data_IF_084652362829
#
_entry.id   IF_084652362829
#
_cell.length_a   1.000
_cell.length_b   1.000
_cell.length_c   1.000
_cell.angle_alpha   90.00
_cell.angle_beta   90.00
_cell.angle_gamma   90.00
#
_symmetry.space_group_name_H-M   'P 1'
#
loop_
_entity.id
_entity.type
_entity.pdbx_description
1 polymer ?
#
# COMPACT_ATOMS: atom_id res chain seq x y z
N UNK A 1 -4.48 -7.87 -14.75
CA UNK A 1 -5.49 -7.79 -14.14
C UNK A 1 -6.29 -8.93 -15.05
N UNK A 2 -6.19 -9.08 -16.48
CA UNK A 2 -7.58 -9.69 -17.53
C UNK A 2 -6.83 -10.68 -17.42
N UNK A 3 -5.58 -11.13 -17.58
CA UNK A 3 -4.80 -12.51 -18.09
C UNK A 3 -4.95 -13.28 -16.84
N UNK A 4 -5.04 -12.54 -15.67
CA UNK A 4 -5.42 -13.70 -13.91
C UNK A 4 -6.36 -14.31 -14.61
N UNK A 5 -6.62 -15.85 -13.55
CA UNK A 5 -7.65 -16.29 -13.53
C UNK A 5 -7.77 -16.97 -12.26
N UNK A 6 -7.04 -16.29 -11.07
CA UNK A 6 -7.82 -16.65 -9.44
C UNK A 6 -8.68 -15.49 -9.15
N UNK A 7 -9.09 -15.90 -8.26
CA UNK A 7 -10.56 -15.20 -7.56
C UNK A 7 -9.91 -14.16 -6.73
N UNK A 8 -8.82 -14.13 -6.11
CA UNK A 8 -8.17 -12.95 -5.39
C UNK A 8 -7.19 -12.61 -5.68
N UNK A 9 -6.64 -11.32 -6.67
CA UNK A 9 -5.78 -10.65 -6.92
C UNK A 9 -4.77 -10.28 -5.84
N UNK A 10 -3.87 -10.21 -5.86
CA UNK A 10 -2.30 -9.44 -4.97
C UNK A 10 -1.12 -9.16 -6.37
N UNK A 11 -0.49 -8.27 -6.03
CA UNK A 11 0.37 -7.68 -6.82
C UNK A 11 1.89 -7.38 -5.90
N UNK A 12 3.06 -8.34 -6.53
CA UNK A 12 4.26 -8.42 -5.94
C UNK A 12 5.04 -8.12 -7.08
N UNK A 13 5.95 -6.98 -6.62
CA UNK A 13 6.77 -6.21 -7.56
C UNK A 13 7.99 -7.69 -7.83
N UNK A 14 9.00 -7.60 -8.78
CA UNK A 14 9.75 -8.45 -9.31
C UNK A 14 11.29 -8.42 -8.21
N UNK A 15 11.28 -7.32 -7.52
CA UNK A 15 12.32 -7.72 -6.60
C UNK A 15 12.05 -7.72 -5.14
N UNK A 16 10.82 -7.60 -5.00
CA UNK A 16 9.61 -8.38 -3.43
C UNK A 16 9.61 -9.37 -3.29
N UNK A 17 9.46 -9.95 -1.95
CA UNK A 17 8.99 -11.30 -1.34
C UNK A 17 8.34 -11.06 -0.16
N UNK A 18 7.77 -12.49 -0.51
CA UNK A 18 6.82 -12.85 1.10
C UNK A 18 7.71 -12.98 2.26
N UNK A 19 7.43 -12.87 3.25
CA UNK A 19 7.89 -12.91 4.49
C UNK A 19 8.11 -14.55 4.97
N UNK A 20 7.39 -15.06 4.40
CA UNK A 20 7.21 -16.38 4.48
C UNK A 20 6.35 -17.57 3.58
N UNK A 21 6.36 -18.45 3.50
CA UNK A 21 5.94 -19.67 2.33
C UNK A 21 4.33 -19.97 2.48
N UNK A 22 3.99 -19.27 4.43
CA UNK A 22 2.10 -19.62 4.36
C UNK A 22 2.42 -17.83 4.39
N UNK A 23 2.45 -16.98 3.63
CA UNK A 23 1.81 -15.88 3.62
C UNK A 23 0.56 -16.00 2.88
N UNK A 24 0.56 -16.33 1.47
CA UNK A 24 -0.97 -16.94 0.59
C UNK A 24 -1.78 -17.83 1.69
N UNK A 25 -1.30 -18.82 1.93
CA UNK A 25 -2.47 -19.41 2.16
C UNK A 25 -3.30 -19.03 3.87
N UNK A 26 -2.28 -18.25 4.51
CA UNK A 26 -2.86 -17.05 5.45
C UNK A 26 -4.24 -16.13 5.01
N UNK A 27 -3.74 -15.42 3.92
CA UNK A 27 -4.18 -14.29 3.06
C UNK A 27 -5.65 -15.09 2.75
N UNK A 28 -5.91 -16.35 1.67
CA UNK A 28 -6.33 -17.67 1.54
C UNK A 28 -7.33 -17.57 2.81
N UNK A 29 -6.82 -18.03 3.93
CA UNK A 29 -8.13 -18.51 4.94
C UNK A 29 -8.78 -17.30 5.39
N UNK A 30 -8.08 -16.03 5.47
CA UNK A 30 -8.84 -15.13 5.63
C UNK A 30 -10.57 -14.36 5.05
N UNK A 31 -9.66 -15.00 3.61
CA UNK A 31 -11.03 -14.61 2.73
C UNK A 31 -12.07 -15.63 2.64
N UNK A 32 -11.65 -16.78 3.43
CA UNK A 32 -12.87 -17.69 3.36
C UNK A 32 -12.99 -18.04 4.75
N UNK A 33 -12.68 -17.46 6.06
CA UNK A 33 -13.29 -17.10 6.84
C UNK A 33 -14.27 -15.78 7.51
N UNK A 34 -13.90 -15.03 6.65
CA UNK A 34 -13.99 -13.44 7.02
C UNK A 34 -14.60 -13.12 6.14
N UNK A 35 -16.02 -12.89 5.93
CA UNK A 35 -16.89 -12.22 4.76
C UNK A 35 -16.59 -10.78 4.14
N UNK A 36 -15.43 -10.47 3.93
CA UNK A 36 -14.45 -9.30 3.45
C UNK A 36 -14.08 -9.14 1.97
N UNK A 37 -13.90 -8.50 1.43
CA UNK A 37 -13.63 -8.12 -0.20
C UNK A 37 -12.09 -7.69 -0.47
N UNK A 38 -11.87 -7.33 0.60
CA UNK A 38 -9.80 -7.41 0.62
C UNK A 38 -8.93 -7.34 1.94
N UNK A 39 -8.15 -7.83 1.93
CA UNK A 39 -7.10 -8.11 2.80
C UNK A 39 -5.58 -7.12 2.62
N UNK A 40 -5.24 -6.25 3.64
CA UNK A 40 -4.46 -5.97 3.61
C UNK A 40 -3.35 -6.11 4.98
N UNK A 41 -1.91 -5.40 5.22
CA UNK A 41 -0.94 -6.51 5.80
C UNK A 41 0.15 -5.14 5.96
N UNK A 42 0.86 -5.44 6.83
CA UNK A 42 2.52 -4.66 6.88
C UNK A 42 3.38 -5.21 6.12
N UNK A 43 4.24 -3.98 6.13
CA UNK A 43 5.74 -4.17 5.00
C UNK A 43 6.30 -3.80 5.45
N UNK A 44 7.98 -4.17 5.53
CA UNK A 44 9.16 -3.90 5.71
C UNK A 44 10.14 -3.44 4.61
N UNK A 45 10.13 -2.42 4.72
CA UNK A 45 11.70 -2.20 3.70
C UNK A 45 13.14 -2.64 3.73
N UNK A 46 13.91 -3.45 3.19
CA UNK A 46 14.97 -4.12 3.70
C UNK A 46 16.40 -3.54 2.64
N UNK A 47 17.11 -3.71 2.76
CA UNK A 47 18.42 -2.87 2.47
C UNK A 47 18.59 -3.75 1.04
N UNK A 48 19.32 -2.94 0.13
CA UNK A 48 19.17 -3.79 -1.21
C UNK A 48 20.34 -4.86 -1.33
N UNK A 49 20.80 -4.61 -0.92
CA UNK A 49 22.46 -5.47 -0.76
C UNK A 49 22.28 -6.82 0.58
N UNK A 50 22.16 -6.16 1.84
CA UNK A 50 21.75 -6.96 3.45
C UNK A 50 20.47 -6.63 3.65
N UNK A 51 19.67 -7.50 2.98
CA UNK A 51 17.95 -8.07 3.55
C UNK A 51 17.68 -8.27 4.60
N UNK A 52 18.82 -8.87 5.28
CA UNK A 52 18.54 -8.51 7.39
C UNK A 52 18.49 -7.59 7.48
N UNK A 53 18.83 -6.44 7.00
CA UNK A 53 18.96 -4.83 7.91
C UNK A 53 17.39 -4.66 7.19
N UNK A 54 16.61 -4.17 8.00
CA UNK A 54 15.36 -3.66 8.33
C UNK A 54 15.71 -2.14 8.21
N UNK A 55 15.55 -1.06 7.19
CA UNK A 55 15.36 0.31 7.19
C UNK A 55 14.44 1.18 7.07
N UNK A 56 12.72 0.04 7.10
CA UNK A 56 11.55 1.12 7.39
C UNK A 56 10.37 0.29 7.56
N UNK A 57 9.99 0.01 8.27
CA UNK A 57 8.57 -0.53 9.14
C UNK A 57 7.78 0.10 8.48
N UNK A 58 6.66 -0.16 7.92
CA UNK A 58 5.74 0.82 7.23
C UNK A 58 4.19 -0.20 7.86
N UNK A 59 4.09 -0.33 9.50
CA UNK A 59 2.87 -0.76 10.36
C UNK A 59 1.65 0.08 9.50
N UNK A 60 0.44 -1.19 8.64
CA UNK A 60 -0.50 -0.28 8.45
C UNK A 60 -1.65 -0.44 9.91
N UNK A 61 -3.01 0.04 9.69
CA UNK A 61 -3.90 0.65 10.45
C UNK A 61 -4.98 -0.55 10.07
N UNK A 62 -6.29 -0.80 11.55
CA UNK A 62 -7.59 -0.97 10.67
C UNK A 62 -8.41 -0.02 9.87
N UNK A 63 -9.23 -0.18 9.08
CA UNK A 63 -9.36 0.60 7.77
C UNK A 63 -10.37 1.66 8.51
N UNK A 64 -10.66 1.66 9.96
CA UNK A 64 -11.68 2.76 10.59
C UNK A 64 -10.35 3.99 10.71
N UNK A 65 -9.60 3.65 10.76
CA UNK A 65 -7.98 4.30 11.31
C UNK A 65 -6.73 4.92 9.97
N UNK A 66 -7.48 4.58 8.80
CA UNK A 66 -7.15 5.03 7.78
C UNK A 66 -7.56 6.43 7.63
N UNK A 67 -6.30 6.98 7.10
CA UNK A 67 -6.93 8.69 6.66
C UNK A 67 -5.94 9.47 5.38
N UNK A 68 -6.55 8.97 4.14
CA UNK A 68 -5.65 9.51 2.96
C UNK A 68 -5.49 10.83 2.82
N UNK A 69 -6.53 11.87 3.55
CA UNK A 69 -6.22 13.02 3.41
C UNK A 69 -4.55 13.27 4.40
N UNK A 70 -4.51 12.88 5.48
CA UNK A 70 -3.09 12.52 6.49
C UNK A 70 -2.62 11.46 5.65
N UNK A 71 -2.04 11.02 5.12
CA UNK A 71 -1.48 10.00 4.06
C UNK A 71 -1.40 8.71 5.16
N UNK A 72 -2.23 8.51 5.65
CA UNK A 72 -2.19 7.04 6.69
C UNK A 72 -3.14 5.80 5.69
N UNK A 73 -2.21 5.27 4.82
CA UNK A 73 -2.69 4.58 3.89
C UNK A 73 -2.08 3.14 4.20
N UNK A 74 -2.45 1.87 3.34
CA UNK A 74 -1.93 0.34 3.80
C UNK A 74 -0.67 0.71 2.69
N UNK A 75 0.22 -0.27 2.68
CA UNK A 75 1.13 -0.20 1.48
C UNK A 75 0.35 -1.43 0.53
N UNK A 76 0.67 -0.76 -0.72
CA UNK A 76 0.12 -1.49 -1.92
C UNK A 76 0.11 -2.64 -2.46
N UNK A 77 1.43 -3.35 -1.96
CA UNK A 77 2.13 -4.74 -1.96
C UNK A 77 1.37 -5.64 -1.65
N UNK A 78 0.56 -4.94 -0.11
CA UNK A 78 0.36 -6.25 0.60
C UNK A 78 -1.11 -6.21 0.15
N UNK A 79 -1.80 -5.37 -0.16
CA UNK A 79 -3.38 -5.28 -0.70
C UNK A 79 -4.07 -6.40 -1.61
N UNK A 80 -4.65 -7.36 -0.92
CA UNK A 80 -5.43 -8.39 -2.33
C UNK A 80 -6.62 -7.97 -2.13
N UNK A 81 -7.40 -8.15 -3.47
CA UNK A 81 -8.65 -7.99 -3.54
C UNK A 81 -9.57 -8.78 -3.92
N UNK A 82 -10.51 -9.44 -4.03
CA UNK A 82 -11.72 -10.39 -4.73
C UNK A 82 -11.76 -9.75 -5.69
N UNK A 83 -11.77 -10.41 -7.01
CA UNK A 83 -11.73 -9.97 -8.30
C UNK A 83 -12.40 -9.10 -9.00
N UNK A 84 -13.62 -9.63 -8.41
CA UNK A 84 -15.15 -8.80 -8.42
C UNK A 84 -15.15 -7.26 -8.06
N UNK A 85 -14.36 -7.11 -7.33
CA UNK A 85 -13.54 -5.56 -6.77
C UNK A 85 -13.27 -4.64 -7.54
N UNK A 86 -12.90 -5.02 -8.92
CA UNK A 86 -12.48 -4.53 -10.29
C UNK A 86 -13.27 -3.83 -10.36
N UNK A 87 -14.36 -4.95 -10.85
CA UNK A 87 -15.50 -4.83 -11.40
C UNK A 87 -16.35 -3.36 -11.48
N UNK A 88 -16.37 -3.04 -9.63
CA UNK A 88 -17.30 -1.92 -9.18
C UNK A 88 -16.55 -0.88 -9.14
N UNK A 89 -14.98 -1.35 -8.80
CA UNK A 89 -14.19 -0.27 -8.68
C UNK A 89 -13.52 0.50 -9.85
N UNK A 90 -13.08 -0.21 -11.18
CA UNK A 90 -12.31 -0.21 -12.09
C UNK A 90 -10.94 -0.27 -11.64
N UNK A 91 -9.90 -0.69 -12.94
CA UNK A 91 -8.81 -0.72 -13.02
C UNK A 91 -8.11 0.27 -12.98
N UNK A 92 -6.48 -0.15 -12.26
CA UNK A 92 -5.97 0.90 -12.18
C UNK A 92 -5.76 1.64 -13.68
N UNK A 93 -5.51 3.42 -13.48
CA UNK A 93 -5.56 4.42 -14.41
C UNK A 93 -4.38 4.48 -14.71
N UNK A 94 -4.03 4.54 -16.57
CA UNK A 94 -2.69 4.14 -16.87
C UNK A 94 -2.01 5.62 -16.73
N UNK A 95 -2.93 6.59 -16.82
CA UNK A 95 -2.60 8.12 -16.76
C UNK A 95 -1.70 8.33 -15.69
N UNK A 96 -1.77 7.65 -14.98
CA UNK A 96 -0.75 8.08 -13.56
C UNK A 96 0.26 7.00 -13.86
N UNK A 97 1.50 7.94 -13.87
CA UNK A 97 2.87 6.67 -13.75
C UNK A 97 3.78 6.39 -13.03
N UNK A 98 3.45 7.80 -11.63
CA UNK A 98 3.86 7.44 -10.30
C UNK A 98 3.12 7.23 -9.31
N UNK A 99 1.88 7.34 -9.30
CA UNK A 99 1.38 7.20 -7.96
C UNK A 99 -0.59 6.09 -8.57
N UNK A 100 -0.22 5.54 -9.13
CA UNK A 100 -1.13 4.82 -9.62
C UNK A 100 -1.66 3.71 -8.57
N UNK A 101 -1.22 3.52 -7.74
CA UNK A 101 -1.59 2.66 -6.70
C UNK A 101 -1.88 3.48 -5.80
N UNK A 102 -1.78 4.92 -5.45
CA UNK A 102 -2.30 5.46 -4.83
C UNK A 102 -3.87 6.14 -4.92
N UNK A 103 -4.26 6.60 -6.53
CA UNK A 103 -4.95 6.30 -6.94
C UNK A 103 -6.15 5.21 -6.62
N UNK A 104 -5.72 4.26 -7.24
CA UNK A 104 -6.33 3.05 -6.56
C UNK A 104 -6.85 2.72 -5.47
N UNK A 105 -6.01 2.77 -4.65
CA UNK A 105 -6.53 2.70 -2.98
C UNK A 105 -7.36 3.64 -2.46
N UNK A 106 -6.86 5.13 -3.05
CA UNK A 106 -7.94 6.09 -2.99
C UNK A 106 -9.54 5.56 -3.42
N UNK A 107 -9.86 4.94 -4.36
CA UNK A 107 -10.86 4.62 -5.11
C UNK A 107 -11.52 3.40 -3.82
N UNK A 108 -10.41 2.38 -4.05
CA UNK A 108 -11.03 1.26 -3.26
C UNK A 108 -11.42 1.78 -1.30
N UNK A 109 -10.75 2.58 -0.79
CA UNK A 109 -10.81 2.55 0.58
C UNK A 109 -11.78 3.84 0.78
N UNK A 110 -12.02 5.08 0.01
CA UNK A 110 -12.34 6.40 0.50
C UNK A 110 -13.67 6.20 0.15
N UNK A 111 -13.79 6.11 -1.54
CA UNK A 111 -14.64 6.17 -2.73
C UNK A 111 -15.78 4.99 -2.38
N UNK A 112 -15.42 3.31 -2.24
CA UNK A 112 -16.02 2.69 -2.61
C UNK A 112 -16.24 2.09 -0.97
N UNK A 113 -15.78 2.37 -0.43
CA UNK A 113 -15.55 2.19 1.35
C UNK A 113 -15.52 0.63 1.35
N UNK A 114 -14.51 -0.33 0.43
CA UNK A 114 -14.52 -1.90 0.03
C UNK A 114 -14.28 -2.25 1.56
N UNK A 115 -15.07 -3.81 1.81
CA UNK A 115 -14.86 -3.77 3.34
C UNK A 115 -13.65 -4.55 3.31
N UNK A 116 -13.10 -4.50 4.01
CA UNK A 116 -12.04 -5.01 4.32
C UNK A 116 -11.12 -5.86 5.32
N UNK A 117 -10.35 -6.35 5.00
CA UNK A 117 -9.99 -6.61 6.67
C UNK A 117 -7.94 -6.49 6.94
N UNK A 118 -7.46 -5.90 8.06
CA UNK A 118 -6.18 -5.50 8.21
C UNK A 118 -5.65 -7.04 8.93
N UNK A 119 -4.81 -7.62 8.45
CA UNK A 119 -3.69 -8.21 9.16
C UNK A 119 -2.94 -7.77 9.41
N UNK A 120 -2.59 -7.91 10.82
CA UNK A 120 -1.56 -7.22 11.71
C UNK A 120 -0.73 -8.18 11.76
N UNK A 121 0.28 -8.60 10.24
CA UNK A 121 1.39 -9.01 10.48
C UNK A 121 2.46 -8.36 9.00
N UNK A 122 3.82 -8.34 9.35
CA UNK A 122 4.32 -7.98 8.05
C UNK A 122 4.45 -9.36 6.97
N UNK A 123 4.15 -9.23 5.99
CA UNK A 123 3.77 -10.68 4.99
C UNK A 123 4.66 -10.17 3.69
N UNK A 124 5.47 -8.75 3.64
CA UNK A 124 5.91 -8.45 2.62
C UNK A 124 7.40 -7.26 2.78
N UNK A 125 8.61 -8.15 2.37
CA UNK A 125 9.61 -7.21 2.62
C UNK A 125 9.77 -6.75 1.32
N UNK A 126 9.88 -5.39 1.00
CA UNK A 126 10.06 -4.63 -0.06
C UNK A 126 11.81 -4.24 -0.32
N UNK A 127 12.53 -4.52 -1.28
CA UNK A 127 14.11 -3.79 -1.31
C UNK A 127 14.01 -2.28 -1.67
N UNK A 128 14.82 -1.67 -1.10
CA UNK A 128 15.32 -0.07 -1.24
C UNK A 128 15.91 -0.19 -2.36
N UNK A 129 16.07 1.11 -3.27
CA UNK A 129 17.07 0.89 -4.43
C UNK A 129 16.11 1.16 -6.08
N UNK A 130 14.68 0.52 -5.96
CA UNK A 130 13.86 0.21 -7.16
C UNK A 130 13.46 1.69 -7.71
N UNK A 131 12.86 1.82 -9.01
CA UNK A 131 12.89 2.72 -10.26
C UNK A 131 12.42 3.60 -9.20
N UNK A 132 11.63 3.53 -8.27
CA UNK A 132 10.94 5.07 -7.88
C UNK A 132 11.42 5.68 -6.23
N UNK A 133 13.04 5.11 -6.23
CA UNK A 133 13.27 5.19 -4.83
C UNK A 133 14.78 6.39 -5.29
N UNK A 134 14.52 7.75 -5.05
CA UNK A 134 15.78 8.96 -4.46
C UNK A 134 15.90 10.10 -5.70
N UNK A 135 15.07 9.70 -6.37
CA UNK A 135 14.99 11.19 -7.81
C UNK A 135 14.38 11.83 -7.66
N UNK A 136 14.59 13.37 -6.73
CA UNK A 136 13.83 14.59 -6.39
C UNK A 136 12.65 14.79 -7.49
N UNK A 137 13.04 14.80 -8.76
CA UNK A 137 11.96 14.94 -9.72
C UNK A 137 10.60 14.05 -9.67
N UNK A 138 11.65 12.56 -9.30
CA UNK A 138 9.66 11.64 -9.46
C UNK A 138 9.11 11.80 -7.96
N UNK A 139 9.68 12.44 -7.03
CA UNK A 139 9.12 12.75 -5.94
C UNK A 139 8.20 13.78 -5.95
N UNK A 140 8.73 14.79 -6.68
CA UNK A 140 7.80 15.94 -7.16
C UNK A 140 6.29 15.87 -7.81
N UNK A 141 6.77 14.58 -9.10
CA UNK A 141 5.55 14.20 -9.88
C UNK A 141 5.06 13.37 -9.35
N UNK A 142 5.35 12.30 -8.23
CA UNK A 142 4.48 11.51 -7.67
C UNK A 142 3.28 12.64 -6.32
N UNK A 143 3.72 13.61 -5.80
CA UNK A 143 3.01 14.35 -5.06
C UNK A 143 1.99 15.07 -6.26
N UNK A 144 2.22 15.50 -7.42
CA UNK A 144 1.74 16.35 -8.02
C UNK A 144 0.66 15.37 -7.98
N UNK A 145 1.06 13.91 -8.90
CA UNK A 145 -0.56 13.36 -8.90
C UNK A 145 -1.30 12.58 -7.90
N UNK A 146 -0.67 12.84 -6.80
CA UNK A 146 -1.56 12.44 -5.37
C UNK A 146 -2.44 13.35 -5.28
N UNK A 147 -1.76 14.97 -5.81
CA UNK A 147 -2.76 15.77 -5.49
C UNK A 147 -3.99 16.10 -6.53
N UNK A 148 -3.45 15.54 -7.98
CA UNK A 148 -4.39 15.37 -8.96
C UNK A 148 -5.83 14.06 -8.26
N UNK A 149 -4.83 12.74 -8.12
CA UNK A 149 -5.92 11.75 -7.49
C UNK A 149 -7.00 12.04 -6.53
N UNK A 150 -6.85 13.13 -5.21
CA UNK A 150 -7.38 13.66 -4.97
C UNK A 150 -8.90 14.55 -5.38
N UNK A 151 -7.93 15.40 -6.28
CA UNK A 151 -9.05 16.19 -7.04
C UNK A 151 -10.01 15.57 -8.04
N UNK A 152 -9.59 14.55 -8.96
CA UNK A 152 -10.08 13.98 -9.73
C UNK A 152 -11.21 12.91 -9.08
N UNK A 153 -11.08 12.42 -7.54
CA UNK A 153 -12.20 11.30 -7.22
C UNK A 153 -12.87 12.34 -5.76
N UNK A 154 -12.14 13.87 -6.32
CA UNK A 154 -13.68 14.94 -5.51
C UNK A 154 -13.18 14.51 -3.88
N UNK A 155 -12.14 13.80 -3.37
CA UNK A 155 -11.66 14.07 -2.08
C UNK A 155 -10.83 15.42 -1.52
N UNK A 156 -11.48 15.76 -0.98
CA UNK A 156 -10.69 17.14 -0.32
C UNK A 156 -9.75 16.80 0.57
N UNK A 157 -8.84 17.48 0.46
CA UNK A 157 -7.27 17.44 1.07
C UNK A 157 -6.65 18.49 1.39
N UNK A 158 -6.40 18.98 2.13
CA UNK A 158 -5.55 20.51 2.61
C UNK A 158 -4.09 20.03 2.80
N UNK A 159 -3.10 20.90 1.59
CA UNK A 159 -2.22 20.45 0.89
C UNK A 159 -0.83 20.12 2.07
N UNK A 160 -0.65 21.67 2.93
CA UNK A 160 0.36 21.62 4.09
C UNK A 160 -0.18 20.63 4.71
N UNK A 161 -1.09 20.01 5.23
CA UNK A 161 -1.37 18.90 6.33
C UNK A 161 -0.87 17.29 5.70
N UNK A 162 -1.34 17.16 4.45
CA UNK A 162 -1.29 16.10 4.07
C UNK A 162 0.20 15.81 3.84
N UNK A 163 0.86 16.66 3.52
CA UNK A 163 2.62 16.59 3.40
C UNK A 163 3.37 16.56 4.86
N UNK A 164 2.86 17.33 5.78
CA UNK A 164 3.47 17.63 7.52
C UNK A 164 3.13 15.87 7.67
N UNK A 165 2.14 15.19 7.18
CA UNK A 165 1.38 14.20 8.03
C UNK A 165 2.25 13.02 7.00
N UNK A 166 2.58 13.25 6.23
CA UNK A 166 3.43 12.26 5.52
C UNK A 166 5.03 12.35 5.62
N UNK A 167 5.48 13.46 6.03
CA UNK A 167 6.69 13.75 6.70
C UNK A 167 6.65 12.55 7.85
N UNK A 168 5.77 13.19 8.87
CA UNK A 168 5.80 12.69 10.14
C UNK A 168 5.82 10.94 10.15
N UNK A 169 4.75 10.48 9.26
CA UNK A 169 4.35 9.33 8.84
C UNK A 169 5.81 8.60 8.74
N UNK A 170 6.85 8.85 7.72
CA UNK A 170 7.99 8.78 7.04
C UNK A 170 8.89 8.43 8.34
N UNK A 171 9.18 9.58 9.06
CA UNK A 171 9.98 9.60 10.11
C UNK A 171 9.30 8.43 11.27
N UNK A 172 8.10 8.79 11.50
CA UNK A 172 8.09 7.21 12.42
C UNK A 172 7.81 5.80 12.04
N UNK A 173 8.23 5.20 10.98
CA UNK A 173 8.38 4.31 10.30
C UNK A 173 9.53 4.01 10.08
N UNK A 174 10.96 4.62 10.03
CA UNK A 174 11.76 4.51 10.28
C UNK A 174 12.49 4.14 11.93
N UNK A 175 12.03 5.17 12.71
CA UNK A 175 12.46 5.12 14.29
C UNK A 175 11.73 3.62 14.35
N UNK A 176 10.52 3.04 13.47
CA UNK A 176 10.22 1.73 14.02
C UNK A 176 11.43 0.41 13.79
N UNK A 177 11.55 0.88 12.79
CA UNK A 177 12.84 0.08 12.28
C UNK A 177 13.93 0.22 12.75
N UNK A 178 13.87 1.13 13.75
CA UNK A 178 15.49 1.16 14.11
C UNK A 178 15.01 0.22 15.73
N UNK A 179 14.12 0.30 16.53
CA UNK A 179 13.31 -0.09 17.77
C UNK A 179 13.22 -1.52 17.12
N UNK A 180 13.06 -2.28 16.35
CA UNK A 180 13.12 -3.22 16.02
C UNK A 180 14.72 -4.26 15.66
N UNK A 181 15.32 -3.60 15.87
CA UNK A 181 16.38 -3.85 15.89
C UNK A 181 17.61 -3.93 16.99
N UNK A 182 16.87 -3.46 18.03
CA UNK A 182 17.22 -3.62 19.46
C UNK A 182 16.44 -4.33 20.39
#
# INVERSE_FOLDING_TARGET
IEISTGKIIGFLNSDDYYTSAYVLEHVAQIFETENVDAVYADLIYVDEINTARVVRYWKSKKVELLNFSCGFIPPHPTLFLRREVYGRVGNFNPNYRFSGDFEFMLRVFEIHKVHSFYLDETIIKMRTGGATGGNLVSIKDQNIEILRAFKENKVEVVKYLYFTCKAINRIKQRLRAFLCML
#
